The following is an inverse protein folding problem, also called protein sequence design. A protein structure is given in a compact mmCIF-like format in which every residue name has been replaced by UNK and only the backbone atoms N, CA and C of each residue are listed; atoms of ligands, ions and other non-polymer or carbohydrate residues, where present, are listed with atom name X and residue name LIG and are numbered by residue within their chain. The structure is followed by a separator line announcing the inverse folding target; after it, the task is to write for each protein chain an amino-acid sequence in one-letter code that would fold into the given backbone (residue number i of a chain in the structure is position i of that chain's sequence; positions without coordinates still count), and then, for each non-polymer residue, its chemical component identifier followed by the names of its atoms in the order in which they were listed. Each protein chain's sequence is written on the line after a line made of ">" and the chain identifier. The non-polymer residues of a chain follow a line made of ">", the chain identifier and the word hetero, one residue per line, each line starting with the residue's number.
data_IF_057678522000
#
_entry.id   IF_057678522000
#
_cell.length_a   1.000
_cell.length_b   1.000
_cell.length_c   1.000
_cell.angle_alpha   90.00
_cell.angle_beta   90.00
_cell.angle_gamma   90.00
#
_symmetry.space_group_name_H-M   'P 1'
#
loop_
_entity.id
_entity.type
_entity.pdbx_description
1 polymer ?
#
# COMPACT_ATOMS: atom_id res chain seq x y z
N UNK A 1 37.63 15.59 -30.11
CA UNK A 1 37.67 14.64 -29.37
C UNK A 1 37.20 15.00 -27.92
N UNK A 2 36.20 15.03 -27.23
CA UNK A 2 36.04 16.18 -26.14
C UNK A 2 35.21 14.31 -25.20
N UNK A 3 35.82 13.84 -24.39
CA UNK A 3 35.37 13.01 -23.61
C UNK A 3 34.47 13.50 -22.66
N UNK A 4 33.05 12.59 -22.67
CA UNK A 4 32.22 12.71 -22.18
C UNK A 4 32.24 12.55 -20.89
N UNK A 5 31.91 13.46 -19.74
CA UNK A 5 31.79 12.99 -17.82
C UNK A 5 31.19 12.50 -18.15
N UNK A 6 31.08 11.11 -17.76
CA UNK A 6 30.14 9.72 -17.01
C UNK A 6 29.53 10.86 -15.82
N UNK A 7 27.83 10.66 -15.91
CA UNK A 7 27.15 10.93 -14.41
C UNK A 7 27.52 10.05 -13.47
N UNK A 8 27.75 10.54 -12.29
CA UNK A 8 28.22 9.76 -11.00
C UNK A 8 26.97 8.98 -10.91
N UNK A 9 26.57 7.49 -11.30
CA UNK A 9 25.90 6.72 -10.81
C UNK A 9 25.55 6.40 -9.44
N UNK A 10 24.68 7.41 -8.67
CA UNK A 10 24.60 6.86 -7.13
C UNK A 10 24.38 6.10 -6.70
N UNK A 11 25.19 5.14 -6.51
CA UNK A 11 25.69 3.34 -6.14
C UNK A 11 24.44 3.77 -4.40
N UNK A 12 23.08 2.88 -4.48
CA UNK A 12 22.18 2.83 -3.15
C UNK A 12 22.50 1.51 -2.29
N UNK A 13 23.24 1.74 -1.78
CA UNK A 13 23.53 0.26 -0.31
C UNK A 13 22.23 -0.17 0.15
N UNK A 14 21.98 -1.43 0.05
CA UNK A 14 21.44 -2.14 1.08
C UNK A 14 22.12 -2.62 2.25
N UNK A 15 21.83 -2.13 3.61
CA UNK A 15 22.52 -3.04 4.76
C UNK A 15 21.27 -3.70 5.41
N UNK A 16 21.79 -4.59 5.51
CA UNK A 16 21.19 -6.11 5.59
C UNK A 16 21.45 -6.12 7.30
N UNK A 17 20.89 -6.24 8.19
CA UNK A 17 21.44 -6.40 9.52
C UNK A 17 22.07 -8.25 9.56
N UNK A 18 23.29 -8.00 9.98
CA UNK A 18 24.25 -9.21 9.50
C UNK A 18 23.37 -10.45 10.52
N UNK A 19 22.68 -9.78 11.41
CA UNK A 19 22.54 -11.25 12.74
C UNK A 19 21.10 -11.77 12.40
N UNK A 20 20.44 -11.41 11.87
CA UNK A 20 19.32 -12.54 11.59
C UNK A 20 19.19 -13.35 10.39
N UNK A 21 19.65 -14.81 10.57
CA UNK A 21 19.85 -15.96 9.50
C UNK A 21 18.57 -15.63 8.35
N UNK A 22 17.58 -15.51 9.24
CA UNK A 22 15.72 -15.89 8.77
C UNK A 22 15.26 -14.67 8.12
N UNK A 23 15.81 -13.53 7.95
CA UNK A 23 15.34 -12.11 7.45
C UNK A 23 15.91 -11.75 6.65
N UNK A 24 15.92 -12.89 5.39
CA UNK A 24 16.08 -12.54 3.81
C UNK A 24 14.71 -12.09 3.61
N UNK A 25 14.98 -10.85 2.64
CA UNK A 25 13.87 -9.90 2.31
C UNK A 25 13.15 -11.22 0.83
N UNK A 26 11.84 -11.15 0.91
CA UNK A 26 11.18 -12.01 0.30
C UNK A 26 11.65 -13.39 0.17
N UNK A 27 12.25 -14.48 1.41
CA UNK A 27 12.86 -15.24 1.67
C UNK A 27 13.92 -15.45 0.43
N UNK A 28 14.32 -14.42 -0.20
CA UNK A 28 15.19 -14.87 -1.07
C UNK A 28 14.72 -14.97 -2.81
N UNK A 29 13.36 -14.53 -2.59
CA UNK A 29 12.82 -15.03 -3.84
C UNK A 29 12.69 -13.49 -4.42
N UNK A 30 12.70 -13.96 -5.74
CA UNK A 30 12.44 -12.36 -7.19
C UNK A 30 11.29 -11.32 -6.60
N UNK A 31 11.69 -9.90 -6.89
CA UNK A 31 10.50 -9.24 -6.44
C UNK A 31 10.12 -8.88 -7.74
N UNK A 32 8.42 -8.77 -8.00
CA UNK A 32 7.63 -9.21 -9.26
C UNK A 32 7.44 -7.50 -9.32
N UNK A 33 7.33 -6.43 -8.21
CA UNK A 33 7.03 -5.36 -8.07
C UNK A 33 6.96 -4.83 -7.21
N UNK A 34 7.12 -3.08 -7.63
CA UNK A 34 7.76 -2.03 -6.35
C UNK A 34 6.50 -0.42 -6.24
N UNK A 35 6.37 -0.37 -4.94
CA UNK A 35 6.21 1.32 -4.91
C UNK A 35 7.13 1.60 -4.06
N UNK A 36 7.10 3.04 -4.50
CA UNK A 36 7.77 4.10 -3.65
C UNK A 36 6.37 5.15 -2.80
N UNK A 37 7.18 5.39 -1.73
CA UNK A 37 6.07 6.13 -0.67
C UNK A 37 6.06 7.61 -1.45
N UNK A 38 5.14 8.69 -1.44
CA UNK A 38 4.97 9.88 -1.96
C UNK A 38 6.56 10.65 -1.85
N UNK A 39 6.53 10.58 -0.48
CA UNK A 39 7.71 11.46 0.18
C UNK A 39 9.45 10.75 -0.49
N UNK A 40 9.02 9.53 -1.05
CA UNK A 40 10.26 8.99 -1.20
C UNK A 40 11.13 8.55 -0.06
N UNK A 41 10.44 8.42 0.97
CA UNK A 41 10.86 7.95 2.01
C UNK A 41 11.25 6.24 2.59
N UNK A 42 10.00 6.06 1.57
CA UNK A 42 10.00 4.31 1.82
C UNK A 42 9.97 3.53 0.38
N UNK A 43 10.43 2.25 0.19
CA UNK A 43 9.90 1.24 -0.96
C UNK A 43 8.88 0.18 -0.40
N UNK A 44 7.88 0.00 -1.46
CA UNK A 44 7.32 -1.27 -0.72
C UNK A 44 7.32 -2.01 -1.99
N UNK A 45 7.56 -3.34 -1.82
CA UNK A 45 8.09 -4.54 -2.79
C UNK A 45 7.50 -5.86 -2.67
N UNK A 46 6.69 -5.81 -4.10
CA UNK A 46 5.80 -7.34 -3.77
C UNK A 46 7.04 -8.84 -4.07
N UNK A 47 6.44 -9.81 -3.43
CA UNK A 47 6.82 -11.16 -4.15
C UNK A 47 5.73 -12.61 -4.45
N UNK A 48 5.31 -12.42 -5.32
CA UNK A 48 4.01 -13.17 -6.16
C UNK A 48 4.74 -14.69 -5.56
N UNK A 49 6.19 -15.53 -5.62
CA UNK A 49 6.41 -16.63 -5.69
C UNK A 49 6.49 -16.85 -3.62
N UNK A 50 6.64 -15.83 -2.90
CA UNK A 50 6.92 -16.32 -1.53
C UNK A 50 5.84 -15.00 -1.19
N UNK A 51 4.76 -14.41 -1.88
CA UNK A 51 3.03 -14.21 -1.46
C UNK A 51 3.74 -13.29 -0.42
N UNK A 52 4.56 -12.52 -0.55
CA UNK A 52 4.86 -11.42 0.66
C UNK A 52 4.92 -9.89 0.47
N UNK A 53 4.86 -8.90 1.21
CA UNK A 53 5.03 -7.77 1.28
C UNK A 53 5.99 -7.65 1.86
N UNK A 54 7.16 -6.81 1.52
CA UNK A 54 8.50 -6.36 2.30
C UNK A 54 8.56 -4.83 2.11
N UNK A 55 8.55 -3.95 3.39
CA UNK A 55 8.90 -2.71 3.09
C UNK A 55 10.00 -1.85 3.80
N UNK A 56 10.73 -1.46 3.00
CA UNK A 56 12.23 -0.67 3.56
C UNK A 56 11.81 1.01 3.69
N UNK A 57 12.48 0.90 4.78
CA UNK A 57 12.95 2.36 4.94
C UNK A 57 13.94 2.81 4.25
N UNK A 58 14.05 4.43 3.28
CA UNK A 58 14.88 5.18 2.44
C UNK A 58 15.25 5.90 3.45
N UNK A 59 16.82 5.71 4.21
CA UNK A 59 17.23 7.21 4.91
C UNK A 59 17.82 7.87 4.77
N UNK A 60 18.41 9.39 5.07
CA UNK A 60 18.69 10.06 4.30
C UNK A 60 20.50 10.08 3.86
N UNK A 61 20.92 8.91 3.88
CA UNK A 61 21.77 8.82 3.48
C UNK A 61 21.67 7.50 2.30
N UNK A 62 20.56 7.40 1.74
CA UNK A 62 20.07 6.49 0.76
C UNK A 62 20.27 5.20 1.24
N UNK A 63 20.45 4.96 2.28
CA UNK A 63 20.59 3.47 2.66
C UNK A 63 19.15 3.34 2.49
N UNK A 64 19.01 1.95 2.23
CA UNK A 64 17.87 0.89 2.47
C UNK A 64 17.85 0.05 3.27
N UNK A 65 16.80 0.06 4.56
CA UNK A 65 16.60 -0.74 5.75
C UNK A 65 15.58 -1.40 5.79
N UNK A 66 15.45 -2.97 6.05
CA UNK A 66 14.34 -3.56 6.25
C UNK A 66 13.41 -2.63 7.32
N UNK A 67 12.84 -2.83 7.09
CA UNK A 67 11.62 -2.14 8.46
C UNK A 67 10.41 -3.26 8.80
N UNK A 68 9.91 -3.71 7.85
CA UNK A 68 8.25 -5.01 8.22
C UNK A 68 8.43 -5.47 7.03
N UNK A 69 7.22 -6.84 7.26
CA UNK A 69 6.63 -7.58 6.11
C UNK A 69 5.45 -7.92 6.69
N UNK A 70 4.54 -8.20 5.05
CA UNK A 70 2.92 -8.83 5.33
C UNK A 70 3.50 -10.40 4.59
N UNK A 71 2.86 -11.23 4.86
CA UNK A 71 2.49 -12.70 4.51
C UNK A 71 0.98 -12.92 4.34
N UNK A 72 0.79 -14.02 3.61
CA UNK A 72 -0.67 -14.56 3.69
C UNK A 72 -1.11 -14.58 5.23
N UNK A 73 -0.69 -15.56 6.31
CA UNK A 73 -1.56 -15.36 7.23
C UNK A 73 -1.76 -13.99 8.14
N UNK A 74 -0.93 -13.10 7.88
CA UNK A 74 -1.18 -11.65 8.14
C UNK A 74 -2.73 -10.75 7.40
N UNK A 75 -2.05 -11.37 6.16
CA UNK A 75 -3.78 -10.24 5.40
C UNK A 75 -4.92 -11.15 5.98
N UNK A 76 -4.59 -12.47 5.77
CA UNK A 76 -5.82 -13.38 6.52
C UNK A 76 -6.55 -12.70 7.69
N UNK A 77 -5.63 -12.83 8.59
CA UNK A 77 -6.20 -12.26 9.98
C UNK A 77 -6.82 -11.04 10.01
N UNK A 78 -5.52 -9.69 9.24
CA UNK A 78 -6.32 -8.56 8.72
C UNK A 78 -7.50 -8.64 8.29
N UNK A 79 -7.46 -9.29 7.36
CA UNK A 79 -8.56 -9.03 6.47
C UNK A 79 -10.24 -9.97 6.95
N UNK A 80 -10.31 -11.15 7.60
CA UNK A 80 -11.23 -12.09 8.26
C UNK A 80 -11.85 -11.27 10.10
N UNK A 81 -11.10 -9.95 10.47
CA UNK A 81 -11.46 -9.12 11.51
C UNK A 81 -12.43 -8.10 10.79
N UNK A 82 -12.60 -7.98 9.80
CA UNK A 82 -13.69 -7.25 9.00
C UNK A 82 -14.50 -7.91 8.60
N UNK A 83 -16.21 -7.52 9.07
CA UNK A 83 -17.29 -8.25 8.72
C UNK A 83 -17.78 -7.97 7.00
N UNK A 84 -16.80 -6.96 6.23
CA UNK A 84 -16.85 -6.73 4.84
C UNK A 84 -16.25 -7.32 4.11
N UNK A 85 -15.20 -8.27 4.64
CA UNK A 85 -13.62 -8.79 4.19
C UNK A 85 -14.42 -9.98 4.16
N UNK A 86 -14.99 -10.68 5.33
CA UNK A 86 -14.90 -11.99 5.73
C UNK A 86 -15.55 -12.80 4.77
N UNK A 87 -14.77 -13.80 4.20
CA UNK A 87 -15.05 -14.69 3.53
C UNK A 87 -14.20 -16.21 3.77
N UNK A 88 -14.89 -17.06 4.46
CA UNK A 88 -14.71 -18.03 5.43
C UNK A 88 -13.61 -19.11 4.18
N UNK A 89 -14.17 -18.90 2.65
CA UNK A 89 -13.72 -20.07 1.75
C UNK A 89 -13.07 -19.44 0.39
N UNK A 90 -12.68 -18.13 1.17
CA UNK A 90 -11.25 -17.59 0.26
C UNK A 90 -10.05 -17.77 0.23
N UNK A 91 -9.26 -18.32 -0.82
CA UNK A 91 -8.17 -18.56 -0.62
C UNK A 91 -7.06 -17.43 -1.10
N UNK A 92 -6.83 -16.47 -0.04
CA UNK A 92 -5.74 -15.54 0.04
C UNK A 92 -4.47 -15.37 -0.75
N UNK A 93 -4.36 -16.74 -1.06
CA UNK A 93 -2.47 -16.80 -1.98
C UNK A 93 -3.65 -16.10 -3.39
N UNK A 94 -4.95 -16.25 -3.58
CA UNK A 94 -5.18 -15.39 -5.05
C UNK A 94 -4.85 -14.08 -5.88
N UNK A 95 -5.13 -13.17 -3.82
CA UNK A 95 -4.42 -11.67 -4.34
C UNK A 95 -3.01 -12.25 -4.78
N UNK A 96 -1.75 -12.59 -4.60
CA UNK A 96 -0.84 -12.76 -5.70
C UNK A 96 -0.96 -13.27 -6.82
N UNK A 97 -1.69 -13.72 -7.04
CA UNK A 97 -1.91 -14.78 -8.39
C UNK A 97 -2.39 -13.62 -8.92
N UNK A 98 -3.18 -12.76 -9.18
CA UNK A 98 -3.55 -11.95 -10.19
C UNK A 98 -2.63 -11.58 -11.48
N UNK A 99 -2.75 -11.99 -12.72
CA UNK A 99 -1.61 -11.93 -13.71
C UNK A 99 -2.23 -10.31 -14.27
N UNK A 100 -3.15 -9.46 -14.00
CA UNK A 100 -3.86 -8.29 -14.56
C UNK A 100 -3.17 -7.49 -13.97
N UNK A 101 -3.16 -7.27 -12.42
CA UNK A 101 -3.15 -6.05 -11.96
C UNK A 101 -2.10 -6.88 -11.04
N UNK A 102 -1.48 -5.45 -10.68
CA UNK A 102 -0.55 -6.06 -9.58
C UNK A 102 -1.31 -5.29 -7.75
N UNK A 103 -1.28 -6.43 -6.98
CA UNK A 103 -2.24 -6.20 -5.38
C UNK A 103 -1.14 -4.93 -4.90
N UNK A 104 -0.04 -4.67 -5.30
CA UNK A 104 0.46 -3.53 -3.72
C UNK A 104 -0.13 -1.88 -4.83
N UNK A 105 -1.04 -1.52 -4.54
CA UNK A 105 -1.38 -0.09 -5.06
C UNK A 105 -0.32 0.94 -4.27
N UNK A 106 0.27 1.03 -3.34
CA UNK A 106 0.85 1.97 -2.20
C UNK A 106 1.19 1.55 -1.21
N UNK A 107 1.89 2.52 -0.79
CA UNK A 107 2.64 2.77 0.89
C UNK A 107 2.56 3.93 1.26
N UNK A 108 2.58 4.03 2.51
CA UNK A 108 2.14 5.53 3.29
C UNK A 108 3.27 5.06 4.40
N UNK A 109 4.79 6.43 4.23
CA UNK A 109 5.61 6.61 5.45
C UNK A 109 5.88 5.10 6.09
N UNK A 110 5.92 4.08 5.65
CA UNK A 110 6.34 2.44 5.72
C UNK A 110 5.35 2.31 7.10
N UNK A 111 4.36 2.73 7.25
CA UNK A 111 3.36 2.69 8.37
C UNK A 111 2.27 1.65 7.74
N UNK A 112 1.81 2.32 6.23
CA UNK A 112 0.69 1.50 5.93
C UNK A 112 1.04 1.18 4.45
N UNK A 113 0.27 0.11 4.00
CA UNK A 113 -0.07 -0.18 2.44
C UNK A 113 -1.24 -0.16 1.94
N UNK A 114 -1.78 -0.19 0.84
CA UNK A 114 -2.63 -0.60 -0.06
C UNK A 114 -3.03 -1.78 -0.80
N UNK A 115 -4.05 -2.60 -0.42
CA UNK A 115 -3.58 -3.71 -1.36
C UNK A 115 -5.12 -3.85 -1.52
N UNK A 116 -4.75 -4.15 -2.93
CA UNK A 116 -6.08 -4.15 -4.35
C UNK A 116 -6.64 -5.47 -4.16
N UNK A 117 -8.33 -5.45 -3.98
CA UNK A 117 -8.94 -7.10 -3.81
C UNK A 117 -9.57 -7.30 -4.98
N UNK A 118 -9.50 -8.30 -5.07
CA UNK A 118 -10.95 -8.66 -6.75
C UNK A 118 -12.42 -8.09 -6.40
N UNK A 119 -12.79 -7.41 -7.34
CA UNK A 119 -14.30 -6.86 -7.09
C UNK A 119 -15.15 -8.63 -6.90
N UNK A 120 -14.96 -9.19 -7.51
CA UNK A 120 -15.95 -10.17 -7.26
C UNK A 120 -15.37 -11.31 -6.14
N UNK A 121 -14.61 -10.95 -5.32
CA UNK A 121 -14.11 -11.67 -4.10
C UNK A 121 -14.49 -10.24 -2.88
N UNK A 122 -14.95 -9.20 -3.10
CA UNK A 122 -14.51 -8.87 -2.03
C UNK A 122 -16.02 -7.70 -2.40
N UNK A 123 -16.23 -6.97 -1.08
CA UNK A 123 -17.50 -5.77 -1.02
C UNK A 123 -16.64 -4.75 -1.43
N UNK A 124 -15.55 -4.36 -1.46
CA UNK A 124 -14.55 -3.25 -1.47
C UNK A 124 -13.67 -3.18 -2.35
N UNK A 125 -12.69 -2.47 -3.25
CA UNK A 125 -11.57 -2.64 -4.49
C UNK A 125 -10.45 -3.13 -3.84
N UNK A 126 -10.20 -2.38 -2.90
CA UNK A 126 -8.63 -2.26 -2.03
C UNK A 126 -8.68 -2.51 -0.28
N UNK A 127 -8.16 -2.72 0.22
CA UNK A 127 -7.89 -2.70 1.49
C UNK A 127 -6.59 -1.80 1.88
N UNK A 128 -6.44 -1.11 3.62
CA UNK A 128 -5.34 -0.03 4.30
C UNK A 128 -5.03 -1.49 4.79
N UNK A 129 -3.89 -1.99 4.81
CA UNK A 129 -3.79 -2.77 6.28
C UNK A 129 -1.75 -2.00 6.62
N UNK A 130 -2.26 -1.34 8.64
CA UNK A 130 -1.15 -1.14 8.78
C UNK A 130 -0.08 -2.32 9.07
N UNK A 131 1.25 -1.67 8.90
CA UNK A 131 2.36 -2.67 8.09
C UNK A 131 2.66 -3.54 9.88
N UNK A 132 2.65 -2.83 10.56
CA UNK A 132 3.08 -2.78 12.23
C UNK A 132 2.04 -3.65 12.68
N UNK A 133 1.16 -3.39 12.55
CA UNK A 133 0.08 -4.11 14.08
C UNK A 133 -0.69 -5.09 12.89
N UNK A 134 -0.49 -5.30 11.59
CA UNK A 134 -1.11 -6.17 11.14
C UNK A 134 -2.64 -6.04 10.83
N UNK A 135 -3.26 -4.75 10.90
CA UNK A 135 -4.55 -4.71 10.72
C UNK A 135 -5.01 -4.09 9.84
N UNK A 136 -6.53 -4.78 9.34
CA UNK A 136 -7.00 -3.76 8.24
C UNK A 136 -7.23 -2.15 8.96
N UNK A 137 -7.16 -1.15 8.52
CA UNK A 137 -7.68 0.39 8.66
C UNK A 137 -8.87 0.66 8.12
N UNK A 138 -9.80 1.09 9.21
CA UNK A 138 -11.64 1.41 8.60
C UNK A 138 -11.18 2.68 8.14
N UNK A 139 -11.54 3.03 6.87
CA UNK A 139 -11.76 3.88 6.30
C UNK A 139 -12.95 4.26 6.06
N UNK A 140 -13.70 5.57 6.78
CA UNK A 140 -15.01 5.55 6.60
C UNK A 140 -15.01 6.88 5.85
N UNK A 141 -15.28 6.65 4.11
CA UNK A 141 -15.13 7.57 2.75
C UNK A 141 -16.53 7.52 2.60
N UNK A 142 -17.71 8.14 2.73
CA UNK A 142 -19.22 8.23 1.90
C UNK A 142 -18.99 9.26 0.75
N UNK A 143 -19.30 8.66 -0.34
CA UNK A 143 -19.99 9.17 -1.65
C UNK A 143 -19.32 8.47 -2.94
N UNK A 144 -18.65 7.59 -2.54
CA UNK A 144 -17.69 6.49 -3.57
C UNK A 144 -18.69 5.65 -4.26
N UNK A 145 -19.20 6.08 -5.06
CA UNK A 145 -20.41 5.59 -5.71
C UNK A 145 -19.77 4.75 -7.31
N UNK A 146 -18.36 4.57 -7.32
CA UNK A 146 -18.07 4.07 -8.41
C UNK A 146 -16.82 3.63 -8.47
N UNK A 147 -16.49 2.79 -9.17
CA UNK A 147 -14.81 1.69 -9.27
C UNK A 147 -13.80 3.02 -9.53
N UNK A 148 -12.90 2.23 -8.37
CA UNK A 148 -11.49 2.90 -7.82
C UNK A 148 -10.77 3.26 -9.44
N UNK A 149 -11.16 4.03 -9.73
CA UNK A 149 -9.35 3.71 -11.27
C UNK A 149 -7.91 3.67 -10.30
N UNK A 150 -7.62 4.68 -9.38
CA UNK A 150 -6.59 4.81 -8.67
C UNK A 150 -6.99 5.21 -7.07
N UNK A 151 -5.79 4.70 -6.17
CA UNK A 151 -5.75 4.82 -5.32
C UNK A 151 -4.70 4.63 -4.72
N UNK A 152 -3.96 6.22 -4.25
CA UNK A 152 -2.15 6.51 -3.41
C UNK A 152 -2.41 7.19 -2.27
N UNK A 153 -1.69 7.06 -2.35
CA UNK A 153 -1.01 8.35 -0.35
C UNK A 153 -0.68 9.44 -1.51
N UNK A 154 -0.87 10.79 -0.92
CA UNK A 154 -0.29 11.88 -0.87
C UNK A 154 0.99 12.29 -0.04
N UNK A 155 1.83 13.33 0.02
CA UNK A 155 2.82 13.52 0.93
C UNK A 155 2.81 13.72 2.12
N UNK A 156 1.47 14.05 2.73
CA UNK A 156 0.87 14.36 4.12
C UNK A 156 0.12 13.31 4.76
N UNK A 157 0.34 12.26 4.08
CA UNK A 157 -0.33 10.68 4.57
C UNK A 157 -1.75 10.96 4.43
N UNK A 158 -2.20 12.06 3.78
CA UNK A 158 -3.47 11.77 3.15
C UNK A 158 -3.89 10.81 1.68
N UNK A 159 -5.29 10.06 2.14
CA UNK A 159 -5.40 9.31 0.92
C UNK A 159 -6.15 10.28 -0.54
N UNK A 160 -5.25 9.60 -1.24
CA UNK A 160 -6.53 10.57 -2.91
C UNK A 160 -7.07 9.20 -3.43
N UNK A 161 -8.31 9.28 -4.17
CA UNK A 161 -8.92 8.48 -4.70
C UNK A 161 -9.57 9.04 -6.04
N UNK A 162 -8.51 8.27 -7.06
CA UNK A 162 -8.63 8.85 -8.61
C UNK A 162 -9.86 8.06 -9.56
N UNK A 163 -10.88 8.65 -9.97
CA UNK A 163 -11.79 7.94 -10.97
C UNK A 163 -11.77 8.47 -12.27
N UNK A 164 -12.24 7.61 -13.22
CA UNK A 164 -12.32 8.41 -14.78
C UNK A 164 -13.22 9.18 -14.84
N UNK A 165 -13.11 10.25 -14.28
CA UNK A 165 -14.38 11.50 -14.50
C UNK A 165 -14.60 12.20 -13.59
N UNK A 166 -14.23 12.75 -12.39
CA UNK A 166 -14.21 13.28 -11.21
C UNK A 166 -13.51 14.36 -10.52
N UNK A 167 -13.74 15.16 -10.25
CA UNK A 167 -12.62 16.18 -9.65
C UNK A 167 -12.43 15.15 -8.43
N UNK A 168 -10.79 15.40 -7.76
CA UNK A 168 -9.71 15.02 -7.17
C UNK A 168 -10.34 15.61 -5.90
N UNK A 169 -10.60 14.54 -4.48
CA UNK A 169 -10.88 15.25 -3.41
C UNK A 169 -10.03 14.60 -2.09
N UNK A 170 -9.20 15.31 -1.54
CA UNK A 170 -7.99 14.56 -0.79
C UNK A 170 -8.99 14.28 0.65
N UNK A 171 -8.82 13.17 1.21
CA UNK A 171 -9.23 12.45 2.33
C UNK A 171 -7.98 11.91 3.11
N UNK A 172 -8.13 13.10 4.64
CA UNK A 172 -7.26 13.09 5.52
C UNK A 172 -7.76 12.40 6.71
N UNK A 173 -6.80 11.22 7.06
CA UNK A 173 -7.11 10.13 8.50
C UNK A 173 -6.70 11.21 9.99
N UNK A 174 -8.33 11.35 10.07
CA UNK A 174 -8.51 11.56 11.13
C UNK A 174 -9.89 11.70 11.62
N UNK A 175 -10.70 10.41 12.50
CA UNK A 175 -12.14 10.46 13.23
C UNK A 175 -12.43 11.44 12.82
N UNK A 176 -13.58 11.39 11.20
CA UNK A 176 -14.01 12.29 10.39
C UNK A 176 -15.35 11.67 9.72
N UNK A 177 -16.61 11.75 9.92
CA UNK A 177 -17.33 11.26 8.54
C UNK A 177 -18.02 12.02 7.58
N UNK A 178 -17.37 12.05 6.92
CA UNK A 178 -17.71 12.35 5.58
C UNK A 178 -19.02 12.24 5.08
N UNK A 179 -19.84 13.42 5.05
CA UNK A 179 -21.57 13.15 5.25
C UNK A 179 -21.82 14.38 3.52
N UNK A 180 -22.26 13.60 2.37
CA UNK A 180 -22.22 14.21 0.90
C UNK A 180 -24.14 14.42 0.91
N UNK A 181 -24.10 15.78 0.55
CA UNK A 181 -25.68 16.06 0.57
C UNK A 181 -25.75 16.01 -1.15
N UNK A 182 -27.25 16.17 -1.54
CA UNK A 182 -27.13 15.88 -2.66
C UNK A 182 -27.01 17.09 -3.54
N UNK A 183 -26.49 18.56 -2.98
CA UNK A 183 -26.42 19.28 -3.74
C UNK A 183 -24.43 19.90 -4.10
N UNK A 184 -23.90 18.56 -3.98
CA UNK A 184 -22.07 18.90 -4.19
C UNK A 184 -21.41 19.72 -3.37
N UNK A 185 -21.96 20.41 -2.07
CA UNK A 185 -21.36 21.12 -1.28
C UNK A 185 -20.69 20.49 -0.17
N UNK A 186 -19.26 20.33 0.43
CA UNK A 186 -19.04 19.67 1.26
C UNK A 186 -19.21 20.67 2.78
N UNK A 187 -19.58 20.09 3.48
CA UNK A 187 -19.52 21.27 5.00
C UNK A 187 -18.68 20.41 5.89
N UNK A 188 -17.64 20.74 6.42
CA UNK A 188 -16.81 20.52 7.68
C UNK A 188 -17.50 20.53 8.83
N UNK A 189 -18.01 19.86 10.06
CA UNK A 189 -18.82 20.38 11.17
C UNK A 189 -17.57 19.25 12.35
N UNK A 190 -16.74 20.45 12.85
CA UNK A 190 -16.07 19.69 13.93
C UNK A 190 -16.73 19.28 15.50
N UNK A 191 -16.59 18.10 15.97
CA UNK A 191 -16.44 18.10 17.53
C UNK A 191 -15.54 17.98 17.99
#
# INVERSE_FOLDING_TARGET
>A
MSLSKSEDQTEISIDVPREEKNNVPHGGKNIDSYVLSPNMKCIGTLSKEDKSIVVWSITNELIVNYDNSLNISDLEHALNTDKFCKKPDFNFENIFESIYDDPLLGISNCKQVIIKLSDDDFAIDFAIIDIRTKLRQILIVQGLEEWTNGVFFLENEDLELSNMGLIIEPISFQNQILMKNRNGHVKIVLQ
#
